data_IF_830306264499
#
_entry.id   IF_830306264499
#
_cell.length_a   1.000
_cell.length_b   1.000
_cell.length_c   1.000
_cell.angle_alpha   90.00
_cell.angle_beta   90.00
_cell.angle_gamma   90.00
#
_symmetry.space_group_name_H-M   'P 1'
#
loop_
_entity.id
_entity.type
_entity.pdbx_description
1 polymer ?
#
# COMPACT_ATOMS: atom_id res chain seq x y z
N UNK A 1 4.92 20.81 2.30
CA UNK A 1 5.24 20.07 3.93
C UNK A 1 5.62 18.93 3.58
N UNK A 2 6.28 17.97 4.03
CA UNK A 2 6.57 16.32 3.38
C UNK A 2 5.35 15.17 4.25
N UNK A 3 4.81 15.39 3.24
CA UNK A 3 3.69 14.47 3.82
C UNK A 3 4.15 13.08 4.55
N UNK A 4 4.91 12.60 4.51
CA UNK A 4 5.89 11.24 4.22
C UNK A 4 5.79 11.19 6.48
N UNK A 5 6.87 12.53 6.58
CA UNK A 5 6.78 12.45 8.06
C UNK A 5 6.17 12.92 8.92
N UNK A 6 4.94 14.02 8.07
CA UNK A 6 4.32 14.86 9.16
C UNK A 6 3.30 14.00 9.95
N UNK A 7 3.35 14.16 11.16
CA UNK A 7 2.58 13.17 12.49
C UNK A 7 0.93 14.36 12.12
N UNK A 8 0.37 13.75 12.57
CA UNK A 8 -1.24 14.46 13.06
C UNK A 8 -1.10 14.53 14.79
N UNK A 9 -1.54 15.85 15.03
CA UNK A 9 -1.63 15.70 16.56
C UNK A 9 -2.41 14.60 17.44
N UNK A 10 -1.67 14.09 17.93
CA UNK A 10 -1.99 12.64 18.44
C UNK A 10 -2.57 11.31 17.71
N UNK A 11 -1.91 12.13 16.32
CA UNK A 11 -2.04 10.91 15.39
C UNK A 11 -1.01 10.04 14.49
N UNK A 12 -0.78 9.28 13.40
CA UNK A 12 0.30 8.84 12.88
C UNK A 12 0.63 9.66 11.56
N UNK A 13 1.85 9.76 10.98
CA UNK A 13 2.74 9.96 10.00
C UNK A 13 2.47 8.52 9.07
N UNK A 14 2.64 9.01 7.80
CA UNK A 14 2.53 7.89 6.94
C UNK A 14 3.96 6.85 7.33
N UNK A 15 4.64 7.12 7.68
CA UNK A 15 5.98 6.24 8.19
C UNK A 15 5.61 5.68 9.58
N UNK A 16 4.88 6.43 10.36
CA UNK A 16 4.34 5.39 11.44
C UNK A 16 3.41 4.23 10.89
N UNK A 17 2.43 4.25 9.83
CA UNK A 17 1.62 3.77 9.21
C UNK A 17 2.48 2.61 8.64
N UNK A 18 3.30 2.97 7.56
CA UNK A 18 4.27 1.80 6.96
C UNK A 18 4.83 1.22 8.19
N UNK A 19 5.43 1.84 9.75
CA UNK A 19 6.06 0.82 10.38
C UNK A 19 4.92 -0.55 10.70
N UNK A 20 3.57 0.03 10.98
CA UNK A 20 2.93 -0.86 11.34
C UNK A 20 2.65 -1.64 10.62
N UNK A 21 1.98 -1.53 9.13
CA UNK A 21 2.15 -2.76 8.06
C UNK A 21 3.24 -3.75 7.81
N UNK A 22 4.41 -3.26 8.49
CA UNK A 22 5.69 -4.29 8.05
C UNK A 22 5.37 -5.41 8.12
N UNK A 23 4.59 -5.63 9.54
CA UNK A 23 4.06 -7.49 9.87
C UNK A 23 3.32 -7.81 9.06
N UNK A 24 2.59 -7.17 8.66
CA UNK A 24 1.28 -7.42 7.33
C UNK A 24 1.63 -7.66 5.63
N UNK A 25 2.59 -7.23 5.26
CA UNK A 25 3.84 -7.09 4.28
C UNK A 25 4.47 -8.31 4.51
N UNK A 26 4.99 -8.47 5.37
CA UNK A 26 5.73 -9.79 5.53
C UNK A 26 4.94 -10.64 5.40
N UNK A 27 3.96 -11.16 5.84
CA UNK A 27 2.87 -12.30 5.84
C UNK A 27 2.58 -12.37 4.22
N UNK A 28 1.75 -11.03 3.74
CA UNK A 28 1.57 -11.14 1.90
C UNK A 28 2.47 -11.88 1.56
N UNK A 29 4.00 -11.28 1.32
CA UNK A 29 5.13 -11.59 0.93
C UNK A 29 5.29 -13.02 0.72
N UNK A 30 5.36 -13.58 2.53
CA UNK A 30 5.40 -15.00 2.34
C UNK A 30 4.61 -16.30 1.88
N UNK A 31 3.14 -15.60 1.78
CA UNK A 31 1.95 -16.54 1.85
C UNK A 31 2.28 -16.91 -0.30
N UNK A 32 1.63 -18.60 0.02
CA UNK A 32 1.38 -18.70 -1.65
C UNK A 32 0.21 -18.55 -1.54
N UNK A 33 -1.08 -18.36 -0.95
CA UNK A 33 -2.25 -18.34 -1.46
C UNK A 33 -2.78 -17.38 -2.31
N UNK A 34 -3.65 -17.47 -2.64
CA UNK A 34 -4.30 -15.86 -3.22
C UNK A 34 -5.24 -15.40 -1.20
N UNK A 35 -4.94 -13.85 -1.58
CA UNK A 35 -5.09 -13.14 -0.82
C UNK A 35 -6.02 -12.32 -1.04
N UNK A 36 -7.21 -11.31 -0.51
CA UNK A 36 -7.90 -10.31 -0.22
C UNK A 36 -7.43 -9.28 0.62
N UNK A 37 -6.92 -8.31 0.25
CA UNK A 37 -6.72 -7.23 1.25
C UNK A 37 -7.81 -5.75 1.26
N UNK A 38 -8.86 -5.64 2.10
CA UNK A 38 -9.23 -4.65 2.77
C UNK A 38 -8.89 -3.79 3.56
N UNK A 39 -8.91 -2.26 3.15
CA UNK A 39 -8.41 -1.18 3.83
C UNK A 39 -8.60 0.12 3.61
N UNK A 40 -8.44 1.10 4.09
CA UNK A 40 -8.23 2.80 3.98
C UNK A 40 -7.13 2.65 3.04
N UNK A 41 -7.84 3.77 2.45
CA UNK A 41 -6.60 4.67 1.04
C UNK A 41 -5.32 4.30 1.75
N UNK A 42 -4.83 5.15 2.73
CA UNK A 42 -3.76 5.02 3.40
C UNK A 42 -2.89 4.44 3.56
N UNK A 43 -3.51 2.81 4.37
CA UNK A 43 -2.75 1.60 4.09
C UNK A 43 -2.84 1.22 3.06
N UNK A 44 -3.51 0.77 1.97
CA UNK A 44 -3.25 0.37 0.48
C UNK A 44 -2.42 1.10 -0.16
N UNK A 45 -2.25 2.63 -0.16
CA UNK A 45 -1.04 3.19 -0.91
C UNK A 45 0.62 2.68 0.05
N UNK A 46 0.62 2.38 1.14
CA UNK A 46 1.35 1.79 2.30
C UNK A 46 1.82 0.19 1.10
N UNK A 47 0.92 -0.56 0.78
CA UNK A 47 1.04 -1.50 0.70
C UNK A 47 1.18 -1.94 -1.10
N UNK A 48 0.51 -1.13 -1.73
CA UNK A 48 1.00 -1.24 -3.13
C UNK A 48 2.20 -0.37 -3.24
N UNK A 49 3.03 0.56 -2.46
CA UNK A 49 3.84 1.56 -2.67
C UNK A 49 5.12 0.37 -2.66
N UNK A 50 5.27 -0.80 -1.85
CA UNK A 50 6.17 -1.70 -1.47
C UNK A 50 6.26 -2.92 -2.54
N UNK A 51 4.84 -3.00 -3.11
CA UNK A 51 5.13 -4.09 -4.41
C UNK A 51 5.29 -3.38 -5.69
N UNK A 52 4.72 -2.24 -5.94
CA UNK A 52 5.54 -1.16 -7.13
C UNK A 52 6.49 -0.91 -7.19
N UNK A 53 7.36 -0.78 -5.79
CA UNK A 53 8.39 -0.51 -6.43
C UNK A 53 8.99 1.57 -5.85
N UNK A 54 7.75 1.74 -5.27
CA UNK A 54 7.60 3.41 -5.12
C UNK A 54 8.02 4.21 -4.01
N UNK A 55 9.13 4.91 -4.44
CA UNK A 55 10.18 5.07 -3.56
C UNK A 55 9.21 6.00 -2.33
N UNK A 56 9.65 5.69 -0.81
CA UNK A 56 8.57 6.37 0.20
C UNK A 56 8.32 7.85 -0.08
N UNK A 57 8.82 8.66 -0.35
CA UNK A 57 9.02 9.80 -1.14
C UNK A 57 7.54 10.30 -1.62
N UNK A 58 7.21 9.36 -2.50
CA UNK A 58 6.24 9.37 -3.18
C UNK A 58 4.98 8.60 -2.81
N UNK A 59 5.34 7.18 -2.28
CA UNK A 59 4.18 6.29 -1.75
C UNK A 59 2.59 7.45 -1.03
N UNK A 60 2.96 9.11 -0.25
CA UNK A 60 1.58 9.90 0.00
C UNK A 60 0.74 10.35 -1.46
N UNK A 61 1.62 10.23 -2.10
CA UNK A 61 0.95 10.66 -3.25
C UNK A 61 0.78 9.77 -4.62
N UNK A 62 0.58 8.45 -3.98
CA UNK A 62 0.30 7.16 -5.32
C UNK A 62 -1.35 7.41 -5.14
N UNK A 63 -1.73 7.44 -6.24
CA UNK A 63 -2.87 7.22 -6.67
C UNK A 63 -3.85 6.27 -6.61
N UNK A 64 -4.33 6.30 -5.57
CA UNK A 64 -5.54 4.96 -4.75
C UNK A 64 -7.10 5.29 -5.71
N UNK A 65 -7.91 4.73 -6.39
CA UNK A 65 -9.00 5.16 -6.65
C UNK A 65 -10.07 4.60 -5.66
N UNK A 66 -11.52 5.43 -5.32
CA UNK A 66 -12.66 4.34 -5.22
C UNK A 66 -12.90 3.17 -5.71
N UNK A 67 -13.84 2.23 -5.38
CA UNK A 67 -14.33 1.54 -5.90
C UNK A 67 -13.67 0.72 -6.84
N UNK A 68 -12.33 0.72 -6.76
CA UNK A 68 -11.97 0.29 -7.36
C UNK A 68 -10.67 -1.12 -6.80
N UNK A 69 -10.87 -2.19 -7.59
CA UNK A 69 -9.56 -3.31 -7.05
C UNK A 69 -8.79 -3.39 -7.60
N UNK A 70 -7.68 -3.54 -7.21
CA UNK A 70 -6.16 -3.64 -7.63
C UNK A 70 -5.65 -5.71 -7.36
N UNK A 71 -5.62 -5.48 -8.62
CA UNK A 71 -4.99 -7.64 -8.63
C UNK A 71 -3.80 -6.86 -9.15
N UNK A 72 -2.88 -8.10 -8.19
CA UNK A 72 -1.43 -7.97 -8.18
C UNK A 72 -0.97 -9.69 -8.04
N UNK A 73 -0.15 -9.69 -9.07
CA UNK A 73 0.87 -10.92 -9.21
C UNK A 73 2.09 -10.68 -8.28
N UNK A 74 2.17 -11.28 -7.31
CA UNK A 74 3.18 -11.32 -6.01
C UNK A 74 4.47 -11.97 -6.72
N UNK A 75 5.26 -11.33 -7.22
CA UNK A 75 6.79 -11.33 -7.68
C UNK A 75 7.84 -10.88 -6.78
N UNK A 76 8.77 -11.13 -6.98
CA UNK A 76 9.64 -10.42 -6.55
C UNK A 76 10.40 -8.72 -6.50
N UNK A 77 9.88 -8.60 -7.59
CA UNK A 77 9.53 -6.90 -7.82
C UNK A 77 7.99 -6.94 -8.98
N UNK A 78 6.81 -6.45 -8.50
CA UNK A 78 5.71 -6.45 -9.29
C UNK A 78 5.73 -4.87 -10.13
N UNK A 79 6.10 -5.42 -11.31
CA UNK A 79 5.77 -4.22 -12.21
C UNK A 79 4.19 -4.10 -12.85
N UNK A 80 3.43 -5.25 -12.58
CA UNK A 80 2.20 -5.00 -13.37
C UNK A 80 0.95 -5.00 -11.87
N UNK A 81 -0.34 -4.28 -12.40
CA UNK A 81 -1.38 -4.22 -12.00
C UNK A 81 -2.23 -3.92 -12.82
N UNK A 82 -3.45 -4.62 -12.14
CA UNK A 82 -4.47 -4.92 -12.99
C UNK A 82 -5.58 -4.11 -11.95
N UNK A 83 -6.85 -3.15 -12.79
CA UNK A 83 -7.39 -2.60 -12.51
C UNK A 83 -8.96 -2.73 -12.55
N UNK A 84 -9.55 -3.25 -11.40
CA UNK A 84 -10.57 -4.05 -12.01
C UNK A 84 -11.99 -2.61 -11.08
N UNK A 85 -12.47 -1.78 -11.74
CA UNK A 85 -13.80 -0.72 -11.55
C UNK A 85 -14.94 -1.52 -10.96
N UNK A 86 -15.53 -1.58 -9.68
CA UNK A 86 -16.88 -2.33 -9.49
C UNK A 86 -17.51 -0.49 -9.87
N UNK A 87 -18.74 -1.49 -10.36
CA UNK A 87 -20.44 -0.87 -10.45
C UNK A 87 -20.42 0.78 -10.22
#
# INVERSE_FOLDING_TARGET
>A
ANRLIYRYPGGESYLDVKERCHRVLMKLIGSRDSILVVAHRAVIRVILSYFLDVPPSAMPDLTVNQDTVYELEPTAYCTNTKEYKLL
#
